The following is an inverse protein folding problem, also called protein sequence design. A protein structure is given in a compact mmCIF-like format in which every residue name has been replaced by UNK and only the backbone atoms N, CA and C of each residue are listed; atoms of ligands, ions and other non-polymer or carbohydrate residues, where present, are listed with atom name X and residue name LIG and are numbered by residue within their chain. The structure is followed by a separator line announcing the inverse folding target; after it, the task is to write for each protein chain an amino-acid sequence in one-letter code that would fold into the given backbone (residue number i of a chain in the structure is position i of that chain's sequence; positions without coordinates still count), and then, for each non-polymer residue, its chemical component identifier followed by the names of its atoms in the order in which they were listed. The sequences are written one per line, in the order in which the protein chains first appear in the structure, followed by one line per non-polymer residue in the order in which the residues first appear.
data_IF_106812931237
#
_entry.id   IF_106812931237
#
_cell.length_a   1.000
_cell.length_b   1.000
_cell.length_c   1.000
_cell.angle_alpha   90.00
_cell.angle_beta   90.00
_cell.angle_gamma   90.00
#
_symmetry.space_group_name_H-M   'P 1'
#
loop_
_entity.id
_entity.type
_entity.pdbx_description
1 polymer ?
#
# COMPACT_ATOMS: atom_id res chain seq x y z
N UNK A 1 -22.12 -50.91 -61.68
CA UNK A 1 -21.39 -50.35 -60.81
C UNK A 1 -21.37 -49.59 -59.76
N UNK A 2 -21.69 -49.82 -58.72
CA UNK A 2 -22.66 -49.20 -57.04
C UNK A 2 -21.73 -48.70 -56.72
N UNK A 3 -21.10 -47.56 -56.28
CA UNK A 3 -20.03 -46.25 -55.12
C UNK A 3 -20.68 -46.45 -54.11
N UNK A 4 -20.44 -47.38 -53.20
CA UNK A 4 -21.21 -46.77 -51.25
C UNK A 4 -20.32 -45.61 -51.51
N UNK A 5 -20.93 -44.74 -50.84
CA UNK A 5 -20.72 -43.19 -50.20
C UNK A 5 -20.10 -43.92 -48.28
N UNK A 6 -18.61 -43.92 -48.17
CA UNK A 6 -19.06 -44.31 -46.72
C UNK A 6 -19.28 -42.48 -46.46
N UNK A 7 -20.30 -42.07 -45.54
CA UNK A 7 -20.34 -41.10 -44.69
C UNK A 7 -19.19 -41.03 -43.48
N UNK A 8 -18.00 -39.98 -43.10
CA UNK A 8 -17.85 -40.29 -42.05
C UNK A 8 -18.39 -39.95 -40.95
N UNK A 9 -18.61 -40.89 -39.70
CA UNK A 9 -19.20 -40.62 -38.25
C UNK A 9 -18.90 -39.65 -37.77
N UNK A 10 -19.54 -38.49 -37.29
CA UNK A 10 -18.82 -37.75 -36.43
C UNK A 10 -18.96 -38.29 -35.26
N UNK A 11 -17.25 -38.20 -34.44
CA UNK A 11 -17.19 -38.85 -33.42
C UNK A 11 -17.91 -37.62 -32.29
N UNK A 12 -19.05 -37.90 -31.92
CA UNK A 12 -19.61 -36.90 -30.68
C UNK A 12 -18.68 -37.65 -29.30
N UNK A 13 -18.04 -37.87 -29.43
CA UNK A 13 -17.46 -38.07 -27.82
C UNK A 13 -17.73 -36.72 -27.25
N UNK A 14 -18.35 -36.04 -27.09
CA UNK A 14 -18.71 -34.82 -25.48
C UNK A 14 -18.59 -36.06 -24.72
N UNK A 15 -16.99 -35.33 -23.98
CA UNK A 15 -16.99 -35.25 -22.66
C UNK A 15 -17.51 -34.97 -21.76
N UNK A 16 -18.91 -35.33 -21.46
CA UNK A 16 -19.95 -34.84 -20.67
C UNK A 16 -19.71 -34.55 -19.49
N UNK A 17 -18.64 -34.80 -18.76
CA UNK A 17 -17.77 -34.84 -17.55
C UNK A 17 -18.21 -33.05 -17.09
N UNK A 18 -18.60 -32.37 -16.08
CA UNK A 18 -18.85 -31.20 -15.63
C UNK A 18 -17.29 -30.42 -15.52
N UNK A 19 -17.44 -29.22 -15.84
CA UNK A 19 -16.05 -28.49 -15.72
C UNK A 19 -15.33 -28.42 -14.80
N UNK A 20 -14.15 -28.88 -14.86
CA UNK A 20 -13.38 -28.74 -13.67
C UNK A 20 -12.87 -26.97 -13.51
N UNK A 21 -12.58 -26.67 -12.56
CA UNK A 21 -12.03 -25.77 -12.07
C UNK A 21 -10.69 -25.93 -11.33
N UNK A 22 -9.16 -25.79 -12.03
CA UNK A 22 -8.37 -25.59 -11.81
C UNK A 22 -7.85 -24.89 -11.35
N UNK A 23 -7.01 -24.52 -9.97
CA UNK A 23 -6.78 -23.56 -8.61
C UNK A 23 -4.91 -23.31 -8.66
N UNK A 24 -4.47 -23.18 -8.89
CA UNK A 24 -2.77 -23.05 -9.02
C UNK A 24 -2.49 -21.61 -7.60
N UNK A 25 -1.96 -22.89 -6.84
CA UNK A 25 -1.71 -21.99 -5.73
C UNK A 25 -0.62 -21.32 -5.36
N UNK A 26 0.31 -20.12 -5.90
CA UNK A 26 1.57 -19.94 -5.83
C UNK A 26 2.17 -20.06 -4.36
N UNK A 27 3.16 -19.96 -4.14
CA UNK A 27 4.04 -19.92 -2.00
C UNK A 27 3.62 -18.12 -2.15
N UNK A 28 4.09 -17.66 -2.57
CA UNK A 28 3.94 -15.89 -2.43
C UNK A 28 3.55 -15.65 -3.77
N UNK A 29 2.42 -13.92 -3.27
CA UNK A 29 1.68 -13.47 -4.05
C UNK A 29 1.93 -11.79 -3.22
N UNK A 30 1.95 -11.08 -4.37
CA UNK A 30 1.63 -9.95 -4.12
C UNK A 30 0.72 -9.06 -4.44
N UNK A 31 -0.26 -8.36 -3.91
CA UNK A 31 -1.44 -8.15 -4.33
C UNK A 31 -1.68 -5.92 -4.06
N UNK A 32 -2.93 -6.43 -5.15
CA UNK A 32 -2.77 -4.48 -4.77
C UNK A 32 -4.67 -4.51 -4.45
N UNK A 33 -4.75 -3.24 -4.18
CA UNK A 33 -5.98 -2.34 -3.55
C UNK A 33 -6.36 -2.91 -2.07
N UNK A 34 -7.15 -2.60 -1.42
CA UNK A 34 -8.14 -3.02 -0.05
C UNK A 34 -8.49 -3.96 -0.04
N UNK A 35 -8.87 -4.88 -1.15
CA UNK A 35 -9.72 -6.42 -1.01
C UNK A 35 -8.99 -6.93 -1.65
N UNK A 36 -8.88 -8.44 -1.22
CA UNK A 36 -8.53 -9.32 -2.44
C UNK A 36 -9.22 -10.32 -2.65
N UNK A 37 -9.10 -10.72 -3.91
CA UNK A 37 -9.77 -11.61 -5.15
C UNK A 37 -9.34 -12.86 -5.29
N UNK A 38 -9.97 -13.91 -5.67
CA UNK A 38 -9.36 -15.13 -6.17
C UNK A 38 -8.50 -15.03 -7.10
N UNK A 39 -8.45 -14.34 -8.38
CA UNK A 39 -7.65 -13.86 -9.34
C UNK A 39 -6.30 -13.60 -8.81
N UNK A 40 -5.97 -12.34 -7.68
CA UNK A 40 -5.20 -11.57 -7.46
C UNK A 40 -4.29 -12.96 -6.50
N UNK A 41 -4.73 -13.98 -5.94
CA UNK A 41 -3.69 -14.87 -4.96
C UNK A 41 -4.01 -16.34 -5.41
N UNK A 42 -4.47 -16.67 -6.81
CA UNK A 42 -4.48 -17.57 -7.67
C UNK A 42 -4.40 -17.65 -8.74
N UNK A 43 -3.80 -18.69 -9.74
CA UNK A 43 -3.99 -18.93 -11.11
C UNK A 43 -5.19 -19.35 -11.25
N UNK A 44 -6.17 -19.20 -12.33
CA UNK A 44 -7.33 -19.85 -12.25
C UNK A 44 -7.46 -20.67 -13.96
N UNK A 45 -7.76 -22.29 -14.12
CA UNK A 45 -8.26 -22.05 -15.16
C UNK A 45 -9.38 -23.20 -15.37
N UNK A 46 -10.21 -22.61 -15.99
CA UNK A 46 -11.65 -23.73 -16.68
C UNK A 46 -12.14 -23.28 -17.50
N UNK A 47 -12.74 -24.70 -18.03
CA UNK A 47 -13.38 -24.54 -19.93
C UNK A 47 -14.85 -23.26 -19.80
N UNK A 48 -15.45 -23.45 -18.61
CA UNK A 48 -16.75 -23.17 -18.03
C UNK A 48 -16.85 -21.48 -17.73
N UNK A 49 -17.08 -20.33 -18.73
CA UNK A 49 -16.57 -19.54 -18.83
C UNK A 49 -17.17 -18.37 -17.35
N UNK A 50 -18.34 -18.97 -17.32
CA UNK A 50 -19.49 -18.36 -16.26
C UNK A 50 -18.41 -18.73 -15.06
N UNK A 51 -18.53 -20.24 -14.99
CA UNK A 51 -17.40 -20.72 -13.55
C UNK A 51 -16.50 -19.75 -13.21
N UNK A 52 -15.66 -19.78 -14.56
CA UNK A 52 -14.09 -18.81 -14.24
C UNK A 52 -14.89 -17.25 -13.81
N UNK A 53 -15.17 -17.12 -14.88
CA UNK A 53 -15.70 -15.58 -14.15
C UNK A 53 -16.38 -15.20 -12.38
N UNK A 54 -16.61 -16.53 -12.14
CA UNK A 54 -17.32 -16.32 -10.45
C UNK A 54 -16.20 -16.60 -9.73
N UNK A 55 -15.90 -17.47 -9.84
CA UNK A 55 -14.50 -17.97 -9.17
C UNK A 55 -13.46 -16.60 -9.22
N UNK A 56 -13.32 -15.68 -10.22
CA UNK A 56 -12.15 -14.41 -10.13
C UNK A 56 -12.47 -13.59 -9.31
N UNK A 57 -13.97 -13.33 -9.12
CA UNK A 57 -14.60 -12.29 -8.14
C UNK A 57 -14.65 -12.90 -6.80
N UNK A 58 -14.33 -13.96 -6.46
CA UNK A 58 -15.02 -14.71 -4.97
C UNK A 58 -13.56 -14.16 -4.23
N UNK A 59 -14.45 -13.04 -2.84
CA UNK A 59 -13.59 -12.10 -2.32
C UNK A 59 -12.77 -13.18 -1.01
N UNK A 60 -11.57 -12.96 -1.27
CA UNK A 60 -10.78 -13.51 -0.13
C UNK A 60 -10.68 -13.22 1.23
N UNK A 61 -10.80 -11.61 1.62
CA UNK A 61 -10.89 -10.52 2.17
C UNK A 61 -10.23 -9.85 2.52
N UNK A 62 -9.43 -8.83 3.36
CA UNK A 62 -8.92 -7.17 3.37
C UNK A 62 -7.53 -7.60 2.79
N UNK A 63 -6.64 -6.86 2.34
CA UNK A 63 -5.52 -7.18 2.09
C UNK A 63 -4.50 -6.70 3.25
N UNK A 64 -3.01 -7.20 2.84
CA UNK A 64 -2.20 -6.82 4.68
C UNK A 64 -2.09 -5.69 4.43
N UNK A 65 -1.61 -4.80 5.78
CA UNK A 65 -1.68 -3.51 6.01
C UNK A 65 0.06 -3.57 6.19
N UNK A 66 0.47 -2.37 5.91
CA UNK A 66 2.08 -2.17 5.07
C UNK A 66 2.59 -3.59 5.60
N UNK A 67 4.05 -3.97 6.38
CA UNK A 67 4.66 -5.03 6.32
C UNK A 67 3.75 -6.58 6.66
N UNK A 68 2.73 -6.23 7.12
CA UNK A 68 1.97 -7.70 7.47
C UNK A 68 2.15 -8.74 6.37
N UNK A 69 2.10 -9.88 6.25
CA UNK A 69 1.98 -10.63 5.53
C UNK A 69 0.36 -12.00 5.86
N UNK A 70 -0.33 -11.96 5.51
CA UNK A 70 -1.51 -12.67 5.33
C UNK A 70 -1.26 -14.45 4.79
N UNK A 71 -1.45 -15.34 5.79
CA UNK A 71 -1.49 -16.76 5.16
C UNK A 71 -2.61 -16.95 4.85
N UNK A 72 -2.85 -17.22 3.09
CA UNK A 72 -3.82 -18.00 3.20
C UNK A 72 -4.00 -19.43 3.08
N UNK A 73 -4.72 -20.67 3.18
CA UNK A 73 -4.34 -21.82 3.28
C UNK A 73 -5.54 -22.67 1.90
N UNK A 74 -5.02 -23.76 1.92
CA UNK A 74 -6.10 -24.25 0.27
C UNK A 74 -7.83 -24.03 0.92
N UNK A 75 -7.61 -24.78 2.59
CA UNK A 75 -9.05 -24.91 2.62
C UNK A 75 -9.91 -23.77 2.87
N UNK A 76 -9.57 -22.68 3.26
CA UNK A 76 -10.28 -21.19 3.39
C UNK A 76 -10.60 -20.81 1.74
N UNK A 77 -9.75 -21.19 0.78
CA UNK A 77 -9.79 -21.30 -0.73
C UNK A 77 -10.84 -21.84 -1.12
N UNK A 78 -11.18 -23.61 -0.66
CA UNK A 78 -12.71 -24.06 -0.68
C UNK A 78 -13.36 -23.57 0.08
N UNK A 79 -13.70 -23.26 1.24
CA UNK A 79 -14.67 -23.06 1.99
C UNK A 79 -15.23 -21.58 1.41
N UNK A 80 -14.59 -20.61 0.47
CA UNK A 80 -14.69 -19.29 -0.12
C UNK A 80 -15.83 -19.70 -1.41
N UNK A 81 -15.07 -20.51 -2.02
CA UNK A 81 -15.44 -21.32 -3.29
C UNK A 81 -17.03 -21.68 -2.97
N UNK A 82 -16.90 -22.32 -1.87
CA UNK A 82 -18.22 -23.22 -1.47
C UNK A 82 -19.57 -21.95 -1.37
N UNK A 83 -18.61 -20.83 -0.67
CA UNK A 83 -19.78 -20.10 0.21
C UNK A 83 -20.19 -19.22 -1.60
N UNK A 84 -19.52 -18.91 -2.03
CA UNK A 84 -19.57 -18.58 -3.22
C UNK A 84 -20.78 -19.32 -4.21
N UNK A 85 -21.15 -20.05 -4.12
CA UNK A 85 -22.00 -21.38 -5.23
C UNK A 85 -20.46 -22.16 -6.10
N UNK A 86 -19.50 -22.25 -6.06
CA UNK A 86 -19.07 -23.40 -6.32
C UNK A 86 -18.53 -24.36 -5.96
N UNK A 87 -19.19 -25.62 -6.47
CA UNK A 87 -19.41 -27.28 -5.91
C UNK A 87 -17.92 -27.22 -5.77
N UNK A 88 -17.15 -27.94 -4.29
CA UNK A 88 -16.15 -28.08 -4.19
C UNK A 88 -15.40 -29.52 -5.00
N UNK A 89 -16.22 -30.45 -5.68
CA UNK A 89 -16.06 -31.43 -6.02
C UNK A 89 -15.20 -31.54 -7.32
N UNK A 90 -15.77 -30.00 -7.91
CA UNK A 90 -15.33 -29.74 -8.91
C UNK A 90 -14.13 -28.74 -8.98
N UNK A 91 -13.56 -28.75 -7.80
CA UNK A 91 -12.06 -27.49 -7.71
C UNK A 91 -11.01 -28.51 -7.95
N UNK A 92 -9.88 -28.26 -8.43
CA UNK A 92 -8.27 -28.93 -8.29
C UNK A 92 -7.41 -28.13 -7.84
N UNK A 93 -6.60 -28.34 -7.21
CA UNK A 93 -5.87 -27.76 -6.30
C UNK A 93 -4.20 -28.01 -6.86
N UNK A 94 -4.03 -27.41 -7.10
CA UNK A 94 -2.07 -27.55 -7.53
C UNK A 94 -1.16 -26.64 -7.22
N UNK A 95 0.16 -26.54 -6.65
CA UNK A 95 0.85 -25.79 -5.90
C UNK A 95 0.79 -25.61 -4.54
N UNK A 96 1.00 -24.80 -3.79
CA UNK A 96 1.41 -24.79 -2.23
C UNK A 96 0.04 -25.12 -1.57
N UNK A 97 0.26 -25.68 -0.64
CA UNK A 97 -1.03 -25.67 0.55
C UNK A 97 -1.15 -24.33 1.15
N UNK A 98 -0.24 -23.44 1.06
CA UNK A 98 -0.22 -22.01 1.87
C UNK A 98 0.17 -20.94 0.71
N UNK A 99 -0.39 -19.89 0.95
CA UNK A 99 -0.31 -18.69 -0.37
C UNK A 99 0.20 -17.47 1.05
N UNK A 100 1.61 -16.84 0.97
CA UNK A 100 1.88 -15.64 1.78
C UNK A 100 1.56 -14.76 1.13
N UNK A 101 0.22 -13.82 1.21
CA UNK A 101 -0.25 -12.47 0.83
C UNK A 101 0.62 -11.75 1.16
N UNK A 102 1.20 -10.24 0.78
CA UNK A 102 1.46 -9.17 1.17
C UNK A 102 0.84 -8.15 -0.25
N UNK A 103 0.96 -7.06 0.26
CA UNK A 103 0.58 -5.91 -0.30
C UNK A 103 1.63 -5.36 -1.16
N UNK A 104 1.17 -4.52 -2.17
CA UNK A 104 2.10 -3.86 -3.20
C UNK A 104 2.07 -2.17 -2.42
N UNK A 105 3.06 -1.87 -2.08
CA UNK A 105 3.03 -0.40 -1.82
C UNK A 105 3.84 0.45 -2.14
N UNK A 106 3.63 1.55 -2.36
CA UNK A 106 4.79 2.62 -2.99
C UNK A 106 5.02 3.41 -1.77
N UNK A 107 6.37 4.16 -1.53
CA UNK A 107 7.12 4.38 -0.75
C UNK A 107 6.62 6.10 -0.79
N UNK A 108 6.32 7.20 0.16
CA UNK A 108 6.68 8.18 0.32
C UNK A 108 7.76 8.66 0.66
N UNK A 109 9.28 8.96 -0.04
CA UNK A 109 10.49 9.13 0.36
C UNK A 109 10.31 10.37 1.18
N UNK A 110 11.51 10.41 2.35
CA UNK A 110 12.03 11.42 3.57
C UNK A 110 11.73 12.65 2.45
N UNK A 111 12.16 12.99 1.59
CA UNK A 111 12.43 14.04 1.06
C UNK A 111 11.37 14.98 0.37
N UNK A 112 10.38 14.06 -0.16
CA UNK A 112 8.83 14.38 -0.09
C UNK A 112 8.54 15.06 1.47
N UNK A 113 8.28 13.96 2.11
CA UNK A 113 7.86 14.19 3.06
C UNK A 113 8.65 15.96 3.82
N UNK A 114 9.58 16.07 3.78
CA UNK A 114 10.70 17.33 3.93
C UNK A 114 10.06 18.27 3.60
N UNK A 115 10.01 18.60 1.98
CA UNK A 115 10.00 19.45 0.93
C UNK A 115 8.80 19.99 1.22
N UNK A 116 7.39 19.04 1.97
CA UNK A 116 6.55 19.67 2.34
C UNK A 116 5.90 20.39 3.38
N UNK A 117 6.94 20.11 4.45
CA UNK A 117 7.27 20.35 5.79
C UNK A 117 8.04 21.69 5.96
N UNK A 118 8.89 21.85 4.77
CA UNK A 118 10.09 22.89 4.90
C UNK A 118 8.82 24.05 4.25
N UNK A 119 8.17 23.90 3.04
CA UNK A 119 7.29 24.52 2.35
C UNK A 119 6.22 25.52 3.53
N UNK A 120 5.82 24.57 4.05
CA UNK A 120 4.91 25.13 5.51
C UNK A 120 5.45 25.34 6.51
N UNK A 121 6.61 25.37 6.71
CA UNK A 121 7.11 25.84 8.08
C UNK A 121 7.43 27.80 7.35
N UNK A 122 7.91 27.60 6.03
CA UNK A 122 8.78 29.18 5.61
C UNK A 122 7.52 29.82 5.78
N UNK A 123 5.95 29.44 5.18
CA UNK A 123 4.81 30.17 5.18
C UNK A 123 4.35 30.65 6.29
N UNK A 124 4.51 29.69 7.35
CA UNK A 124 3.10 29.76 8.72
C UNK A 124 4.22 30.25 10.49
N UNK A 125 5.86 30.30 9.37
CA UNK A 125 6.45 30.61 11.17
C UNK A 125 7.63 31.30 10.24
N UNK A 126 7.23 32.78 10.87
CA UNK A 126 8.27 34.05 10.30
C UNK A 126 8.87 34.81 10.82
N UNK A 127 9.58 33.66 11.19
CA UNK A 127 10.62 34.71 12.36
C UNK A 127 12.12 34.87 11.69
N UNK A 128 12.39 36.33 10.87
CA UNK A 128 13.55 36.73 10.26
C UNK A 128 14.62 36.52 10.87
N UNK A 129 15.27 36.59 12.26
CA UNK A 129 16.44 36.57 12.61
C UNK A 129 16.32 34.77 13.06
N UNK A 130 15.74 33.74 12.71
CA UNK A 130 15.89 32.33 12.52
C UNK A 130 16.26 31.75 11.62
N UNK A 131 17.08 30.84 12.01
CA UNK A 131 17.75 29.88 10.42
C UNK A 131 17.64 28.20 11.23
N UNK A 132 16.19 27.88 10.54
CA UNK A 132 15.79 26.10 10.62
C UNK A 132 16.58 25.22 10.05
N UNK A 133 16.77 24.44 11.60
CA UNK A 133 17.60 22.97 11.11
C UNK A 133 16.75 21.86 11.41
N UNK A 134 16.77 21.01 10.66
CA UNK A 134 16.21 19.38 11.18
C UNK A 134 16.57 18.80 11.88
N UNK A 135 16.08 18.37 12.95
CA UNK A 135 16.79 17.41 14.00
C UNK A 135 16.87 16.73 13.72
N UNK A 136 15.91 15.77 12.93
CA UNK A 136 16.08 14.28 12.71
C UNK A 136 15.18 14.13 11.16
N UNK A 137 15.96 13.28 10.52
CA UNK A 137 15.52 13.19 9.32
C UNK A 137 13.79 12.53 8.99
N UNK A 138 12.82 12.29 8.67
CA UNK A 138 11.41 11.32 8.88
C UNK A 138 12.00 10.32 7.89
N UNK A 139 10.86 8.87 8.93
CA UNK A 139 11.22 7.79 7.64
C UNK A 139 10.34 7.86 6.72
N UNK A 140 10.38 6.93 5.97
CA UNK A 140 9.76 6.69 4.48
C UNK A 140 8.31 6.37 5.39
N UNK A 141 7.04 6.69 4.61
CA UNK A 141 5.82 5.84 4.73
C UNK A 141 5.21 5.14 3.46
N UNK A 142 5.03 4.05 3.33
CA UNK A 142 4.35 3.17 2.79
C UNK A 142 2.75 3.52 2.87
N UNK A 143 2.36 3.60 1.44
CA UNK A 143 0.89 3.51 1.09
C UNK A 143 0.41 2.33 0.04
N UNK A 144 -0.22 2.53 -0.29
CA UNK A 144 -1.24 1.43 -1.23
C UNK A 144 -0.12 2.10 -2.65
N UNK A 145 -0.29 1.27 -3.78
CA UNK A 145 0.65 1.84 -4.65
C UNK A 145 -0.55 1.83 -5.55
N UNK A 146 -1.68 1.77 -5.71
CA UNK A 146 -2.88 2.17 -6.26
C UNK A 146 -3.42 3.52 -5.82
N UNK A 147 -3.20 3.94 -4.79
CA UNK A 147 -3.44 4.95 -4.54
C UNK A 147 -3.39 6.07 -4.57
N UNK A 148 -4.20 7.26 -4.82
CA UNK A 148 -4.04 8.60 -5.13
C UNK A 148 -4.27 9.39 -3.94
N UNK A 149 -2.14 9.67 -3.83
CA UNK A 149 -2.61 10.46 -2.43
C UNK A 149 -2.03 11.69 -2.22
N UNK A 150 -2.36 12.87 -1.60
CA UNK A 150 -1.92 14.06 -1.14
C UNK A 150 -0.86 14.25 -0.15
N UNK A 151 -0.11 14.99 -0.03
CA UNK A 151 0.38 15.26 1.24
C UNK A 151 0.28 16.41 1.25
N UNK A 152 -0.05 16.81 2.99
CA UNK A 152 -0.63 17.62 3.67
C UNK A 152 0.42 18.43 4.92
N UNK A 153 0.12 19.68 5.42
CA UNK A 153 1.30 19.65 6.63
C UNK A 153 0.39 20.91 7.53
N UNK A 154 0.59 20.70 8.43
CA UNK A 154 0.43 21.48 9.37
C UNK A 154 1.20 21.90 10.64
N UNK A 155 1.46 22.85 10.94
CA UNK A 155 1.95 23.50 12.23
C UNK A 155 1.40 23.09 13.51
N UNK A 156 1.95 22.03 13.98
CA UNK A 156 2.13 21.47 14.96
C UNK A 156 2.42 22.20 16.51
N UNK A 157 3.52 21.26 17.50
CA UNK A 157 4.02 22.61 18.80
C UNK A 157 4.91 23.19 18.64
N UNK A 158 4.35 24.67 18.49
CA UNK A 158 5.71 25.53 18.65
C UNK A 158 6.16 25.61 20.35
N UNK A 159 7.50 25.32 20.75
CA UNK A 159 7.93 25.18 21.75
C UNK A 159 8.53 26.71 22.18
N UNK A 160 8.75 27.23 23.31
CA UNK A 160 9.08 29.03 23.25
C UNK A 160 11.12 28.70 23.03
N UNK A 161 11.03 27.29 23.43
CA UNK A 161 12.43 27.15 23.15
C UNK A 161 13.74 27.12 21.55
N UNK A 162 13.02 27.63 21.02
CA UNK A 162 12.63 27.64 19.36
C UNK A 162 12.69 25.95 18.54
N UNK A 163 11.36 25.88 18.92
CA UNK A 163 11.18 24.18 18.30
C UNK A 163 10.34 24.46 17.80
N UNK A 164 9.92 23.59 16.54
CA UNK A 164 8.68 23.41 15.70
C UNK A 164 8.58 22.29 15.24
N UNK A 165 7.04 21.84 15.31
CA UNK A 165 6.74 20.73 14.82
C UNK A 165 6.10 20.74 13.68
N UNK A 166 5.96 20.22 12.34
CA UNK A 166 5.17 19.87 11.24
C UNK A 166 4.87 18.86 11.15
N UNK A 167 3.74 18.44 11.26
CA UNK A 167 2.71 17.29 11.26
C UNK A 167 2.42 17.03 9.72
N UNK A 168 3.17 16.28 8.90
CA UNK A 168 2.90 15.77 7.61
C UNK A 168 1.89 14.81 7.25
N UNK A 169 0.66 14.59 6.58
CA UNK A 169 -0.55 13.96 6.49
C UNK A 169 -0.67 13.31 5.32
N UNK A 170 -0.75 12.15 4.77
CA UNK A 170 -0.64 11.25 3.39
C UNK A 170 -2.45 11.38 3.49
N UNK A 171 -3.01 12.10 2.82
CA UNK A 171 -4.19 11.62 2.14
C UNK A 171 -4.86 11.19 1.51
N UNK A 172 -5.91 11.06 1.29
CA UNK A 172 -6.63 10.14 0.27
C UNK A 172 -8.05 10.61 0.37
N UNK A 173 -8.06 11.37 -0.77
CA UNK A 173 -9.15 12.73 -0.47
C UNK A 173 -9.21 13.22 1.34
N UNK A 174 -10.44 12.68 1.46
CA UNK A 174 -10.82 13.34 3.15
C UNK A 174 -9.95 12.09 4.29
N UNK A 175 -9.91 11.15 3.78
CA UNK A 175 -9.05 9.87 4.87
C UNK A 175 -7.61 10.41 4.96
N UNK A 176 -7.34 10.63 5.97
CA UNK A 176 -5.87 10.61 6.32
C UNK A 176 -5.25 9.04 6.05
N UNK A 177 -4.35 8.76 5.70
CA UNK A 177 -3.86 7.05 5.79
C UNK A 177 -2.83 7.06 6.92
N UNK A 178 -1.71 7.98 6.72
CA UNK A 178 -0.82 8.06 7.84
C UNK A 178 -0.33 9.32 8.05
N UNK A 179 0.06 9.83 8.86
CA UNK A 179 1.27 10.37 9.24
C UNK A 179 2.89 10.63 9.83
N UNK A 180 3.30 11.98 9.69
CA UNK A 180 4.41 11.66 10.32
C UNK A 180 5.02 13.06 10.47
N UNK A 181 6.08 13.53 11.98
CA UNK A 181 6.03 15.14 12.63
C UNK A 181 7.37 15.17 12.46
N UNK A 182 7.96 16.27 11.54
CA UNK A 182 9.16 17.05 11.24
C UNK A 182 9.35 17.62 12.54
N UNK A 183 10.56 17.57 13.36
CA UNK A 183 10.69 18.63 13.93
C UNK A 183 11.85 19.46 13.76
N UNK A 184 11.87 20.86 13.89
CA UNK A 184 13.05 21.71 13.11
C UNK A 184 13.25 22.61 14.96
N UNK A 185 14.69 22.72 14.54
CA UNK A 185 15.00 23.83 15.73
C UNK A 185 15.41 25.21 15.13
N UNK A 186 15.32 26.29 15.83
CA UNK A 186 15.82 27.76 15.23
C UNK A 186 16.93 27.67 15.81
N UNK A 187 17.69 28.38 14.77
CA UNK A 187 19.42 29.07 15.44
C UNK A 187 19.05 30.45 14.83
N UNK A 188 19.34 31.18 16.23
CA UNK A 188 19.39 32.57 16.16
C UNK A 188 20.74 33.57 16.15
N UNK A 189 20.42 34.29 15.07
CA UNK A 189 22.19 35.25 14.97
C UNK A 189 21.88 36.26 16.10
N UNK A 190 22.61 36.20 17.49
CA UNK A 190 22.75 37.42 17.89
C UNK A 190 23.61 38.44 17.79
N UNK A 191 23.61 39.76 17.69
CA UNK A 191 24.91 40.90 17.69
C UNK A 191 25.23 40.77 19.29
N UNK A 192 26.07 40.40 19.93
CA UNK A 192 26.24 41.26 21.03
C UNK A 192 27.62 41.83 20.62
N UNK A 193 26.97 43.05 21.96
CA UNK A 193 28.08 44.23 22.55
C UNK A 193 28.91 43.94 23.00
N UNK A 194 30.19 43.61 22.64
CA UNK A 194 31.25 43.74 23.77
C UNK A 194 32.13 44.72 23.52
N UNK A 195 32.87 44.90 24.63
CA UNK A 195 33.61 45.78 25.35
C UNK A 195 34.98 45.42 24.78
N UNK A 196 35.68 45.86 23.99
CA UNK A 196 37.28 45.69 23.82
C UNK A 196 37.58 46.14 24.70
N UNK A 197 37.79 46.68 25.35
CA UNK A 197 38.37 47.63 26.89
C UNK A 197 37.94 47.24 28.49
N UNK A 198 38.74 47.32 29.31
CA UNK A 198 37.93 46.97 31.12
C UNK A 198 37.00 48.55 31.08
N UNK A 199 35.95 48.54 31.05
CA UNK A 199 35.32 49.72 31.35
C UNK A 199 35.19 50.13 32.56
N UNK A 200 35.73 51.16 33.42
CA UNK A 200 35.75 51.67 34.67
C UNK A 200 34.08 52.01 35.06
N UNK A 201 33.86 51.63 36.17
CA UNK A 201 32.59 52.02 37.17
C UNK A 201 32.13 53.51 36.46
N UNK A 202 31.12 54.00 35.77
CA UNK A 202 30.32 54.79 35.77
C UNK A 202 30.70 55.76 33.78
N UNK A 203 31.76 55.14 33.58
CA UNK A 203 31.74 55.13 31.74
C UNK A 203 30.94 55.01 31.11
N UNK A 204 30.01 56.32 30.24
CA UNK A 204 29.28 56.22 29.73
C UNK A 204 29.39 56.10 28.07
#
# INVERSE_FOLDING_TARGET
LVVAALSPAADEGGDDAPPVLKVYCPRNITVEGETVTLEQVAVLSCDDADLHAAACKVPMGRAPWDDETIVIERRTLLSRLAASGVDPERVEFSGAEEIRVRRHDKLIVPEQILAVAQKKLSEEVVEPAATWRLVRKPEAIAVPADAEVELTAAVGEHSAEGRVTITVAVMRGEDQLAARDVHFSARYRVRELVATKDLAPGTL
#
